data_IF_358231516255
#
_entry.id   IF_358231516255
#
_cell.length_a   1.000
_cell.length_b   1.000
_cell.length_c   1.000
_cell.angle_alpha   90.00
_cell.angle_beta   90.00
_cell.angle_gamma   90.00
#
_symmetry.space_group_name_H-M   'P 1'
#
loop_
_entity.id
_entity.type
_entity.pdbx_description
1 polymer ?
#
# COMPACT_ATOMS: atom_id res chain seq x y z
N UNK A 1 -44.86 38.51 -15.08
CA UNK A 1 -43.37 38.88 -14.63
C UNK A 1 -42.96 37.96 -15.62
N UNK A 2 -42.43 38.40 -16.95
CA UNK A 2 -41.57 37.61 -17.74
C UNK A 2 -40.39 36.96 -17.17
N UNK A 3 -39.92 35.75 -17.43
CA UNK A 3 -39.13 34.75 -16.87
C UNK A 3 -37.49 35.12 -17.35
N UNK A 4 -37.30 36.29 -18.43
CA UNK A 4 -36.41 36.80 -19.16
C UNK A 4 -36.26 38.21 -18.09
N UNK A 5 -37.14 38.72 -17.30
CA UNK A 5 -36.64 40.15 -16.56
C UNK A 5 -36.40 40.14 -15.03
N UNK A 6 -36.60 38.52 -14.85
CA UNK A 6 -35.63 37.85 -13.66
C UNK A 6 -34.61 37.37 -13.76
N UNK A 7 -34.27 36.58 -15.02
CA UNK A 7 -33.12 36.00 -15.41
C UNK A 7 -31.86 37.27 -16.07
N UNK A 8 -31.80 38.36 -16.32
CA UNK A 8 -31.59 39.86 -16.54
C UNK A 8 -30.90 40.45 -15.45
N UNK A 9 -32.16 40.55 -14.21
CA UNK A 9 -31.81 40.99 -13.05
C UNK A 9 -30.27 40.11 -12.55
N UNK A 10 -30.56 38.47 -12.17
CA UNK A 10 -29.38 38.01 -12.19
C UNK A 10 -28.32 37.91 -12.16
N UNK A 11 -28.50 37.86 -13.70
CA UNK A 11 -26.92 38.34 -14.45
C UNK A 11 -26.41 39.40 -14.11
N UNK A 12 -27.00 40.76 -13.59
CA UNK A 12 -26.98 42.41 -13.41
C UNK A 12 -25.91 41.98 -11.95
N UNK A 13 -26.62 40.70 -10.73
CA UNK A 13 -25.92 41.13 -10.01
C UNK A 13 -24.72 39.80 -9.67
N UNK A 14 -24.29 39.13 -10.99
CA UNK A 14 -22.69 38.38 -10.92
C UNK A 14 -21.77 39.55 -10.93
N UNK A 15 -20.86 39.17 -9.89
CA UNK A 15 -19.58 39.79 -10.24
C UNK A 15 -18.93 39.61 -11.91
N UNK A 16 -18.80 40.63 -12.88
CA UNK A 16 -18.38 40.30 -13.79
C UNK A 16 -16.64 39.98 -13.65
N UNK A 17 -15.83 39.00 -14.26
CA UNK A 17 -14.73 38.81 -13.94
C UNK A 17 -14.65 37.30 -13.36
N UNK A 18 -15.62 36.41 -13.91
CA UNK A 18 -15.27 35.05 -13.46
C UNK A 18 -13.46 34.75 -14.03
N UNK A 19 -12.42 35.55 -13.79
CA UNK A 19 -11.17 34.96 -14.41
C UNK A 19 -10.72 33.87 -13.73
N UNK A 20 -10.53 32.37 -14.01
CA UNK A 20 -10.52 31.23 -13.64
C UNK A 20 -8.66 31.51 -13.63
N UNK A 21 -8.44 31.72 -12.33
CA UNK A 21 -7.35 31.23 -11.80
C UNK A 21 -7.10 29.93 -11.19
N UNK A 22 -6.68 29.30 -11.97
CA UNK A 22 -6.39 27.93 -11.30
C UNK A 22 -4.92 27.75 -10.94
N UNK A 23 -4.71 28.69 -10.18
CA UNK A 23 -3.28 28.52 -8.95
C UNK A 23 -2.59 27.16 -9.14
N UNK A 24 -3.76 26.53 -8.91
CA UNK A 24 -3.05 25.26 -8.87
C UNK A 24 -1.88 24.94 -9.85
N UNK A 25 -0.74 25.28 -10.27
CA UNK A 25 -0.01 24.16 -11.13
C UNK A 25 0.35 22.92 -10.50
N UNK A 26 0.32 22.17 -11.55
CA UNK A 26 0.60 20.74 -11.53
C UNK A 26 2.26 20.76 -11.61
N UNK A 27 2.89 19.76 -9.92
CA UNK A 27 4.42 19.89 -10.13
C UNK A 27 4.89 18.94 -10.57
N UNK A 28 5.61 18.78 -11.49
CA UNK A 28 6.46 18.07 -12.44
C UNK A 28 6.96 16.93 -11.46
N UNK A 29 7.10 15.72 -12.02
CA UNK A 29 7.98 14.83 -11.42
C UNK A 29 9.76 14.85 -11.83
N UNK A 30 10.52 14.50 -10.67
CA UNK A 30 11.70 14.59 -11.01
C UNK A 30 12.26 13.46 -11.40
N UNK A 31 11.92 12.45 -12.02
CA UNK A 31 12.57 11.08 -12.36
C UNK A 31 13.78 11.21 -13.02
N UNK A 32 14.48 9.90 -11.93
CA UNK A 32 16.12 9.49 -12.80
C UNK A 32 16.02 8.02 -12.59
N UNK A 33 16.95 7.95 -13.85
CA UNK A 33 16.86 6.14 -14.18
C UNK A 33 18.70 5.84 -13.53
N UNK A 34 18.25 4.58 -12.46
CA UNK A 34 19.23 3.92 -11.95
C UNK A 34 19.74 2.58 -12.50
N UNK A 35 20.12 2.28 -13.73
CA UNK A 35 20.11 0.94 -14.61
C UNK A 35 18.85 0.32 -14.99
N UNK A 36 18.06 -0.53 -14.20
CA UNK A 36 16.87 -1.11 -14.02
C UNK A 36 16.22 -0.28 -13.27
N UNK A 37 16.28 0.22 -12.43
CA UNK A 37 15.47 0.70 -11.56
C UNK A 37 15.02 2.66 -12.04
N UNK A 38 13.86 2.78 -12.16
CA UNK A 38 13.73 4.41 -11.81
C UNK A 38 13.27 4.54 -10.61
N UNK A 39 13.96 5.71 -10.23
CA UNK A 39 13.75 6.99 -8.80
C UNK A 39 12.81 8.18 -9.26
N UNK A 40 11.54 8.56 -8.47
CA UNK A 40 11.39 9.54 -8.09
C UNK A 40 11.57 10.43 -7.00
N UNK A 41 12.32 11.38 -6.99
CA UNK A 41 13.12 11.60 -5.79
C UNK A 41 12.46 13.06 -5.24
N UNK A 42 11.42 13.94 -5.96
CA UNK A 42 10.14 14.48 -5.36
C UNK A 42 9.08 14.24 -4.87
N UNK A 43 9.11 13.04 -4.54
CA UNK A 43 7.71 12.26 -4.76
C UNK A 43 6.78 13.13 -3.46
N UNK A 44 7.74 13.00 -2.25
CA UNK A 44 7.06 13.43 -0.96
C UNK A 44 6.31 15.40 -1.07
N UNK A 45 7.35 15.59 -1.97
CA UNK A 45 6.44 17.45 -2.30
C UNK A 45 5.36 17.27 -3.38
N UNK A 46 5.90 16.43 -4.18
CA UNK A 46 4.29 16.56 -4.71
C UNK A 46 3.15 15.81 -4.05
N UNK A 47 3.26 15.13 -3.54
CA UNK A 47 2.39 14.62 -2.64
C UNK A 47 1.87 15.63 -1.62
N UNK A 48 2.62 16.14 -0.78
CA UNK A 48 2.08 17.48 -0.67
C UNK A 48 0.89 18.96 -1.04
N UNK A 49 1.86 18.88 -2.50
CA UNK A 49 1.40 19.74 -3.03
C UNK A 49 -0.10 19.73 -3.80
N UNK A 50 -0.51 18.50 -3.94
CA UNK A 50 -1.85 17.86 -4.23
C UNK A 50 -2.63 17.62 -3.31
N UNK A 51 -2.03 17.80 -2.35
CA UNK A 51 -2.88 17.49 -1.00
C UNK A 51 -3.31 15.98 -0.66
N UNK A 52 -2.29 15.02 -1.25
CA UNK A 52 -2.89 13.39 -0.96
C UNK A 52 -1.53 13.01 -0.06
N UNK A 53 -2.07 11.83 0.53
CA UNK A 53 -1.19 11.05 1.03
C UNK A 53 -0.28 10.10 0.20
N UNK A 54 0.62 9.95 0.40
CA UNK A 54 1.72 9.20 -0.40
C UNK A 54 1.73 7.63 -0.95
N UNK A 55 0.55 7.17 -0.15
CA UNK A 55 0.31 5.79 -0.44
C UNK A 55 -0.88 5.78 -1.29
N UNK A 56 -1.44 6.78 -1.66
CA UNK A 56 -2.42 6.44 -2.32
C UNK A 56 -1.56 7.05 -3.82
N UNK A 57 -0.91 7.71 -3.80
CA UNK A 57 -0.17 8.20 -5.13
C UNK A 57 0.61 7.09 -5.51
N UNK A 58 1.27 6.05 -4.66
CA UNK A 58 2.33 5.07 -4.86
C UNK A 58 1.40 3.67 -5.44
N UNK A 59 0.41 3.97 -4.51
CA UNK A 59 -0.47 2.33 -5.50
C UNK A 59 -1.23 2.63 -6.73
N UNK A 60 -1.52 3.83 -6.69
CA UNK A 60 -1.81 4.07 -8.26
C UNK A 60 -0.28 4.27 -9.30
N UNK A 61 0.69 4.60 -8.92
CA UNK A 61 1.69 4.50 -10.29
C UNK A 61 2.16 2.78 -10.10
N UNK A 62 2.17 1.70 -8.97
CA UNK A 62 2.46 0.55 -8.96
C UNK A 62 1.26 -0.19 -9.82
N UNK A 63 0.08 -0.02 -9.51
CA UNK A 63 -1.40 -0.49 -10.86
C UNK A 63 -1.09 0.17 -12.03
N UNK A 64 -0.88 1.42 -12.35
CA UNK A 64 -0.85 2.24 -14.08
C UNK A 64 -0.07 1.46 -14.50
N UNK A 65 1.49 1.66 -13.97
CA UNK A 65 2.84 1.19 -14.53
C UNK A 65 3.39 -0.19 -14.37
N UNK A 66 2.55 -1.58 -13.66
CA UNK A 66 2.61 -2.82 -13.84
C UNK A 66 3.31 -3.01 -13.41
N UNK A 67 4.36 -2.78 -12.30
CA UNK A 67 5.51 -2.70 -11.92
C UNK A 67 5.80 -2.73 -10.39
N UNK A 68 6.39 -3.88 -10.38
CA UNK A 68 7.33 -3.75 -8.68
C UNK A 68 7.33 -2.68 -8.44
N UNK A 69 7.51 -2.09 -7.27
CA UNK A 69 8.45 -0.83 -6.52
C UNK A 69 7.72 -0.79 -5.30
N UNK A 70 8.68 0.30 -4.42
CA UNK A 70 8.60 0.41 -3.65
C UNK A 70 8.28 1.99 -3.26
N UNK A 71 7.55 2.26 -2.28
CA UNK A 71 7.50 4.08 -1.83
C UNK A 71 7.66 4.31 -0.51
N UNK A 72 8.39 5.51 -0.72
CA UNK A 72 8.20 5.81 0.98
C UNK A 72 7.49 7.40 0.91
N UNK A 73 7.89 8.06 1.84
CA UNK A 73 7.29 9.44 2.06
C UNK A 73 8.03 10.20 1.36
N UNK A 74 9.18 10.30 1.12
CA UNK A 74 10.30 11.01 0.39
C UNK A 74 10.06 10.46 -1.31
N UNK A 75 10.56 9.06 -1.30
CA UNK A 75 11.05 8.73 -2.62
C UNK A 75 10.12 8.11 -3.04
N UNK A 76 9.75 7.77 -4.48
CA UNK A 76 9.12 6.73 -5.23
C UNK A 76 10.46 5.54 -6.28
N UNK A 77 9.99 4.41 -5.61
CA UNK A 77 11.58 3.58 -6.63
C UNK A 77 10.23 1.91 -7.56
N UNK A 78 10.55 2.24 -8.77
CA UNK A 78 9.88 1.51 -9.56
C UNK A 78 10.98 0.65 -9.99
N UNK A 79 10.41 -1.13 -10.48
CA UNK A 79 11.71 -2.05 -10.89
C UNK A 79 11.09 -1.47 -12.39
N UNK A 80 12.10 -0.82 -13.64
CA UNK A 80 12.26 -0.74 -14.39
C UNK A 80 12.63 0.37 -14.97
N UNK A 81 12.93 0.50 -16.56
CA UNK A 81 13.32 2.09 -16.76
C UNK A 81 12.13 2.65 -17.42
N UNK A 82 11.54 3.73 -17.00
CA UNK A 82 11.08 4.84 -17.10
C UNK A 82 11.30 5.96 -17.59
N UNK A 83 10.65 6.87 -19.11
CA UNK A 83 11.27 7.73 -19.51
C UNK A 83 10.29 8.62 -18.51
N UNK A 84 10.87 9.77 -18.16
CA UNK A 84 10.19 11.08 -17.62
C UNK A 84 8.67 11.52 -17.64
N UNK A 85 8.48 11.62 -19.14
CA UNK A 85 7.62 11.97 -19.99
C UNK A 85 6.28 10.90 -19.63
N UNK A 86 6.66 9.58 -19.95
CA UNK A 86 5.71 8.53 -19.02
C UNK A 86 5.41 8.75 -18.13
N UNK A 87 6.19 8.97 -16.62
CA UNK A 87 5.61 9.24 -15.51
C UNK A 87 4.91 10.32 -15.78
N UNK A 88 5.06 11.13 -16.24
CA UNK A 88 4.13 12.86 -15.94
C UNK A 88 2.69 12.72 -16.48
N UNK A 89 3.09 12.24 -17.68
CA UNK A 89 1.54 11.83 -18.44
C UNK A 89 0.48 11.23 -17.06
N UNK A 90 1.30 9.82 -16.91
CA UNK A 90 0.05 9.14 -15.24
C UNK A 90 -0.12 10.10 -14.35
N UNK A 91 0.91 10.83 -14.25
CA UNK A 91 0.94 11.83 -12.70
C UNK A 91 -0.35 12.50 -13.29
N UNK A 92 -0.48 13.36 -14.78
CA UNK A 92 -1.16 14.24 -14.93
C UNK A 92 -2.72 13.84 -14.91
N UNK A 93 -2.92 11.96 -15.39
CA UNK A 93 -3.93 11.50 -15.55
C UNK A 93 -4.70 10.82 -13.98
N UNK A 94 -3.65 11.42 -12.85
CA UNK A 94 -4.01 10.71 -11.56
C UNK A 94 -4.83 12.38 -10.65
N UNK A 95 -4.00 13.05 -11.49
CA UNK A 95 -4.56 14.40 -11.08
C UNK A 95 -6.00 14.77 -11.40
N UNK A 96 -6.14 14.62 -12.62
CA UNK A 96 -7.52 14.36 -13.51
C UNK A 96 -8.57 14.07 -12.85
N UNK A 97 -8.17 12.53 -12.26
CA UNK A 97 -9.13 11.53 -11.86
C UNK A 97 -9.38 11.67 -10.19
N UNK A 98 -8.55 11.89 -9.72
CA UNK A 98 -7.96 11.99 -8.17
C UNK A 98 -8.16 13.11 -7.01
N UNK A 99 -8.07 14.05 -8.20
CA UNK A 99 -7.78 15.47 -7.24
C UNK A 99 -8.56 16.26 -7.69
N UNK A 100 -8.67 16.32 -9.07
CA UNK A 100 -9.74 17.76 -9.65
C UNK A 100 -10.91 16.95 -9.84
N UNK A 101 -12.27 18.41 -9.02
CA UNK A 101 -13.35 17.75 -8.94
C UNK A 101 -13.76 18.05 -10.57
N UNK A 102 -14.51 17.39 -11.05
CA UNK A 102 -15.11 16.92 -12.34
C UNK A 102 -16.21 18.16 -12.48
N UNK A 103 -16.90 18.41 -11.33
CA UNK A 103 -17.91 19.83 -11.48
C UNK A 103 -17.58 20.93 -11.79
N UNK A 104 -16.77 21.30 -10.66
CA UNK A 104 -16.42 22.66 -10.03
C UNK A 104 -14.75 22.97 -10.44
N UNK A 105 -13.98 21.86 -11.06
CA UNK A 105 -12.54 21.94 -11.82
C UNK A 105 -11.18 22.16 -10.68
N UNK A 106 -11.85 22.46 -9.52
CA UNK A 106 -11.31 23.10 -8.18
C UNK A 106 -10.38 21.73 -7.65
N UNK A 107 -9.11 21.62 -7.21
CA UNK A 107 -8.23 20.40 -6.81
C UNK A 107 -8.57 20.39 -5.28
N UNK A 108 -9.32 21.39 -4.40
CA UNK A 108 -10.08 21.04 -3.40
C UNK A 108 -10.63 19.83 -2.69
N UNK A 109 -10.69 18.94 -2.87
CA UNK A 109 -11.56 17.37 -2.52
C UNK A 109 -11.25 16.50 -1.74
N UNK A 110 -11.20 15.94 -1.26
CA UNK A 110 -10.85 14.39 -0.38
C UNK A 110 -11.18 13.37 -0.59
N UNK A 111 -10.38 12.44 -0.38
CA UNK A 111 -10.83 11.02 -0.77
C UNK A 111 -11.50 10.52 0.73
N UNK A 112 -12.73 9.72 0.33
CA UNK A 112 -13.22 9.06 1.30
C UNK A 112 -13.76 7.60 1.30
N UNK A 113 -13.41 6.74 2.01
CA UNK A 113 -13.30 6.03 2.01
C UNK A 113 -15.07 4.65 2.55
N UNK A 114 -15.73 4.34 1.90
CA UNK A 114 -17.15 4.02 2.11
C UNK A 114 -17.00 2.72 2.23
N UNK A 115 -17.24 1.48 2.78
CA UNK A 115 -17.94 -0.09 2.77
C UNK A 115 -16.31 -0.35 1.85
N UNK A 116 -16.71 -0.75 0.33
CA UNK A 116 -15.79 -1.24 -0.41
C UNK A 116 -15.71 -0.10 -1.77
N UNK A 117 -16.13 1.24 -1.81
CA UNK A 117 -16.01 1.95 -2.76
C UNK A 117 -15.33 3.10 -2.48
N UNK A 118 -14.74 4.31 -3.43
CA UNK A 118 -14.15 5.18 -2.64
C UNK A 118 -14.79 6.35 -3.71
N UNK A 119 -14.60 7.37 -2.80
CA UNK A 119 -15.36 8.27 -3.06
C UNK A 119 -14.43 9.76 -2.98
N UNK A 120 -14.68 10.78 -4.32
CA UNK A 120 -13.62 12.01 -4.20
C UNK A 120 -15.23 12.74 -3.42
N UNK A 121 -14.79 13.66 -2.64
CA UNK A 121 -15.63 14.66 -1.81
C UNK A 121 -15.11 16.25 -2.00
N UNK A 122 -16.06 16.95 -3.00
CA UNK A 122 -15.20 18.32 -3.23
C UNK A 122 -15.62 19.34 -1.73
N UNK A 123 -14.76 19.87 -1.26
CA UNK A 123 -14.93 20.65 -0.25
C UNK A 123 -15.88 22.40 -0.78
N UNK A 124 -15.31 22.43 -1.60
CA UNK A 124 -15.77 23.99 -2.46
C UNK A 124 -17.25 23.57 -2.96
N UNK A 125 -17.88 22.72 -3.59
CA UNK A 125 -18.86 22.62 -4.39
C UNK A 125 -19.83 21.44 -3.37
N UNK A 126 -18.95 20.82 -2.64
CA UNK A 126 -19.92 19.42 -1.63
C UNK A 126 -20.51 18.05 -2.35
N UNK A 127 -20.22 18.22 -4.35
CA UNK A 127 -20.11 17.00 -4.70
C UNK A 127 -19.27 15.85 -4.58
N UNK A 128 -20.36 14.55 -4.11
CA UNK A 128 -19.82 13.42 -4.28
C UNK A 128 -19.15 12.30 -5.43
N UNK A 129 -18.14 12.05 -6.00
CA UNK A 129 -18.00 11.27 -7.36
C UNK A 129 -17.46 9.88 -6.62
N UNK A 130 -18.23 8.81 -7.12
CA UNK A 130 -17.32 7.57 -7.36
C UNK A 130 -15.80 7.44 -7.79
N UNK A 131 -14.85 7.06 -7.50
CA UNK A 131 -13.47 6.87 -8.46
C UNK A 131 -13.11 5.47 -7.92
N UNK A 132 -13.12 5.29 -9.02
CA UNK A 132 -12.32 3.27 -9.15
C UNK A 132 -11.45 3.22 -8.22
N UNK A 133 -11.62 1.97 -7.69
CA UNK A 133 -10.97 1.45 -6.59
C UNK A 133 -9.34 1.37 -7.04
N UNK A 134 -8.30 2.16 -6.42
CA UNK A 134 -6.86 2.05 -6.94
C UNK A 134 -6.64 0.64 -5.95
N UNK A 135 -6.55 -0.02 -7.09
CA UNK A 135 -6.10 -2.09 -6.70
C UNK A 135 -4.92 -1.76 -6.89
N UNK A 136 -4.05 -2.23 -6.04
CA UNK A 136 -3.05 -2.98 -6.12
C UNK A 136 -3.28 -4.45 -6.42
N UNK A 137 -2.38 -4.84 -7.49
CA UNK A 137 -2.33 -6.38 -7.46
C UNK A 137 -1.67 -6.41 -5.91
N UNK A 138 -1.99 -7.10 -4.89
CA UNK A 138 -1.39 -7.49 -3.30
C UNK A 138 -0.79 -8.34 -4.04
N UNK A 139 1.03 -8.22 -4.04
CA UNK A 139 1.94 -9.99 -3.71
C UNK A 139 1.20 -9.89 -2.52
N UNK A 140 1.15 -11.32 -2.50
CA UNK A 140 0.27 -11.91 -0.92
C UNK A 140 1.54 -11.59 -0.03
N UNK A 141 1.88 -10.79 0.77
CA UNK A 141 3.09 -10.62 1.79
C UNK A 141 2.72 -12.25 2.42
N UNK A 142 3.39 -13.40 2.05
CA UNK A 142 3.49 -14.32 2.77
C UNK A 142 4.52 -13.97 3.91
N UNK A 143 4.00 -13.28 4.73
CA UNK A 143 4.17 -13.88 6.18
C UNK A 143 3.62 -15.16 6.32
N UNK A 144 4.46 -16.22 5.64
CA UNK A 144 4.64 -17.51 5.88
C UNK A 144 5.20 -18.11 7.42
N UNK A 145 3.89 -18.39 8.13
CA UNK A 145 4.16 -18.65 9.63
C UNK A 145 5.59 -19.68 9.58
N UNK A 146 6.08 -19.27 10.37
CA UNK A 146 7.83 -19.92 10.26
C UNK A 146 7.69 -21.46 10.55
N UNK A 147 6.66 -22.27 10.48
CA UNK A 147 6.66 -23.22 10.70
C UNK A 147 5.03 -23.68 10.14
N UNK A 148 5.31 -24.92 9.06
CA UNK A 148 4.13 -25.52 8.63
C UNK A 148 3.95 -27.37 9.22
N UNK A 149 2.89 -27.85 9.38
CA UNK A 149 2.94 -28.71 9.32
C UNK A 149 3.16 -29.84 8.74
N UNK A 150 4.84 -30.79 9.13
CA UNK A 150 5.43 -31.77 8.41
C UNK A 150 6.52 -31.16 7.82
N UNK A 151 6.96 -29.62 8.62
CA UNK A 151 8.79 -29.62 8.80
C UNK A 151 9.45 -29.65 9.34
N UNK A 152 10.58 -30.50 9.02
CA UNK A 152 11.69 -31.00 9.55
C UNK A 152 12.32 -29.79 9.78
N UNK A 153 12.96 -29.60 11.11
CA UNK A 153 13.70 -28.70 12.01
C UNK A 153 14.87 -29.41 12.77
N UNK A 154 16.06 -28.71 12.45
CA UNK A 154 17.05 -29.01 14.00
C UNK A 154 16.56 -28.48 14.92
N UNK A 155 16.28 -29.09 16.19
CA UNK A 155 16.57 -28.43 17.44
C UNK A 155 17.26 -28.61 18.29
N UNK A 156 17.88 -27.83 18.91
CA UNK A 156 19.12 -28.83 20.67
C UNK A 156 18.03 -29.17 22.02
N UNK A 157 17.99 -30.15 22.29
CA UNK A 157 16.80 -29.56 23.42
C UNK A 157 17.56 -29.38 24.63
N UNK A 158 17.18 -28.65 25.36
CA UNK A 158 17.48 -27.68 26.43
C UNK A 158 16.81 -28.58 27.67
N UNK A 159 15.77 -29.25 28.41
CA UNK A 159 15.63 -29.86 29.19
C UNK A 159 14.77 -31.06 28.91
N UNK A 160 14.34 -31.91 29.66
CA UNK A 160 13.26 -33.09 29.88
C UNK A 160 12.33 -32.61 30.53
N UNK A 161 11.23 -33.25 30.20
CA UNK A 161 9.91 -32.87 31.13
C UNK A 161 9.86 -34.34 31.67
N UNK A 162 8.96 -34.15 33.30
CA UNK A 162 8.78 -35.38 34.00
C UNK A 162 7.77 -36.60 32.81
N UNK A 163 7.61 -36.62 31.79
CA UNK A 163 7.45 -37.99 30.87
C UNK A 163 8.11 -38.08 30.02
N UNK A 164 9.38 -37.90 30.00
CA UNK A 164 10.30 -37.95 28.85
C UNK A 164 10.32 -37.17 27.62
N UNK A 165 9.85 -36.17 27.95
CA UNK A 165 9.58 -35.38 26.45
C UNK A 165 10.29 -34.31 26.27
N UNK A 166 11.33 -34.05 25.59
CA UNK A 166 12.28 -32.91 25.37
C UNK A 166 11.78 -32.00 24.70
N UNK A 167 12.28 -30.72 25.38
CA UNK A 167 11.74 -29.04 25.06
C UNK A 167 12.74 -28.96 24.51
N UNK A 168 12.51 -28.01 23.49
CA UNK A 168 13.46 -27.36 22.49
C UNK A 168 12.76 -25.55 22.20
N UNK A 169 13.76 -25.02 22.10
CA UNK A 169 13.07 -23.77 21.68
C UNK A 169 13.69 -23.57 20.12
N UNK A 170 12.75 -22.89 19.21
CA UNK A 170 13.06 -22.84 17.62
C UNK A 170 12.23 -21.74 17.35
N UNK A 171 13.11 -20.24 17.29
CA UNK A 171 12.21 -18.71 16.87
C UNK A 171 10.91 -18.42 18.06
N UNK A 172 10.07 -18.44 17.63
CA UNK A 172 8.59 -18.46 18.98
C UNK A 172 8.15 -19.71 19.00
N UNK A 173 8.29 -20.58 18.74
CA UNK A 173 7.86 -22.02 19.63
C UNK A 173 8.57 -22.41 20.31
N UNK A 174 7.93 -23.19 21.31
CA UNK A 174 8.25 -24.15 22.17
C UNK A 174 8.04 -25.78 21.55
N UNK A 175 9.29 -26.16 20.94
CA UNK A 175 9.26 -27.91 20.28
C UNK A 175 9.04 -28.50 21.23
N UNK A 176 8.41 -29.48 21.63
CA UNK A 176 7.85 -30.79 22.39
C UNK A 176 8.67 -31.69 20.67
N UNK A 177 9.63 -32.64 21.48
CA UNK A 177 10.36 -33.69 20.69
C UNK A 177 10.22 -35.18 21.83
N UNK A 178 9.21 -36.14 20.82
CA UNK A 178 8.90 -37.54 21.83
C UNK A 178 10.34 -38.09 22.23
N UNK A 179 10.69 -39.03 23.26
CA UNK A 179 11.74 -39.86 22.71
C UNK A 179 12.86 -39.00 22.93
N UNK A 180 13.44 -38.10 23.73
CA UNK A 180 14.68 -37.20 23.20
C UNK A 180 15.32 -36.73 24.57
N UNK A 181 16.77 -37.08 24.34
CA UNK A 181 17.52 -36.33 26.17
C UNK A 181 18.59 -35.13 25.87
N UNK A 182 18.59 -34.40 27.13
CA UNK A 182 19.25 -33.28 27.31
C UNK A 182 20.81 -33.00 26.27
N UNK A 183 20.90 -32.19 26.03
CA UNK A 183 22.06 -32.19 25.62
C UNK A 183 22.21 -32.24 24.15
N UNK A 184 21.27 -33.56 23.55
CA UNK A 184 21.29 -34.25 21.94
C UNK A 184 20.63 -33.25 21.54
N UNK A 185 21.29 -32.85 20.06
CA UNK A 185 21.00 -32.31 18.92
C UNK A 185 20.16 -33.31 17.76
N UNK A 186 18.85 -33.14 17.84
CA UNK A 186 17.81 -33.45 17.07
C UNK A 186 17.20 -33.14 15.26
N UNK A 187 16.87 -33.75 14.29
CA UNK A 187 16.19 -33.51 13.53
C UNK A 187 15.01 -34.24 13.58
N UNK A 188 13.93 -33.25 13.76
CA UNK A 188 12.41 -33.39 14.33
C UNK A 188 11.31 -32.72 13.29
N UNK A 189 10.71 -33.54 12.95
CA UNK A 189 9.50 -33.65 11.88
C UNK A 189 8.29 -33.12 12.63
N UNK A 190 7.86 -31.82 12.81
CA UNK A 190 6.47 -31.00 13.35
C UNK A 190 5.11 -32.19 12.76
N UNK A 191 4.71 -32.91 13.45
CA UNK A 191 3.50 -33.45 13.77
C UNK A 191 1.99 -32.57 14.00
N UNK A 192 2.32 -31.53 14.80
CA UNK A 192 1.14 -30.58 15.15
C UNK A 192 1.84 -29.55 15.91
N UNK A 193 1.01 -28.05 15.70
CA UNK A 193 1.31 -26.60 15.86
C UNK A 193 -0.07 -26.38 16.56
N UNK A 194 0.02 -25.54 18.13
CA UNK A 194 -0.90 -24.90 18.73
C UNK A 194 -0.33 -23.93 19.90
N UNK A 195 -0.97 -22.63 18.88
CA UNK A 195 -0.49 -21.47 19.30
C UNK A 195 1.24 -21.20 19.61
N UNK A 196 1.63 -21.84 20.17
CA UNK A 196 2.77 -21.41 20.92
C UNK A 196 3.64 -22.47 20.60
N UNK A 197 3.07 -23.73 20.45
CA UNK A 197 3.91 -25.14 21.43
C UNK A 197 3.37 -25.83 19.37
N UNK A 198 5.01 -26.54 19.50
CA UNK A 198 4.78 -27.33 18.46
C UNK A 198 5.23 -28.84 18.76
N UNK A 199 4.52 -29.43 18.37
CA UNK A 199 4.94 -31.54 18.88
C UNK A 199 5.76 -32.41 18.16
N UNK A 200 6.94 -32.77 17.87
CA UNK A 200 7.07 -33.48 16.47
C UNK A 200 8.18 -34.90 17.42
N UNK A 201 8.61 -35.26 16.29
CA UNK A 201 8.99 -36.53 16.02
C UNK A 201 10.21 -36.69 15.77
N UNK A 202 11.44 -37.38 16.36
CA UNK A 202 12.96 -37.71 15.77
C UNK A 202 12.66 -38.37 14.78
N UNK A 203 13.44 -37.87 13.73
CA UNK A 203 13.38 -38.56 12.03
C UNK A 203 15.37 -39.21 12.20
N UNK A 204 15.63 -38.09 12.83
CA UNK A 204 17.44 -38.56 12.85
C UNK A 204 18.09 -37.82 14.08
N UNK A 205 18.73 -38.25 14.37
CA UNK A 205 19.80 -38.30 15.57
C UNK A 205 21.33 -37.22 15.29
N UNK A 206 21.65 -36.50 15.75
CA UNK A 206 22.89 -36.25 15.52
C UNK A 206 23.64 -36.12 16.45
#
# INVERSE_FOLDING_TARGET
MEYEDMLDRAYSELPEILKEESRFQIPVLESVVQGRITVVQNFGDVSKGINRSPDILGKYFLGVMGTAGEYDASRLTLKGQFRPAQLQDKFEAFIKSYVICPECKRPDTNIIHEKRMTFLKCEACGARHSVGTIKQKSIPTTEKPDLSIGDEITVQITRTGKKGDGMARHGKYLVFVNNSREGQTVKTKITGINKNMAFGDIVQTL
#
